data_IF_972054232609
#
_entry.id   IF_972054232609
#
_cell.length_a   1.000
_cell.length_b   1.000
_cell.length_c   1.000
_cell.angle_alpha   90.00
_cell.angle_beta   90.00
_cell.angle_gamma   90.00
#
_symmetry.space_group_name_H-M   'P 1'
#
loop_
_entity.id
_entity.type
_entity.pdbx_description
1 polymer ?
#
# COMPACT_ATOMS: atom_id res chain seq x y z
N UNK A 1 25.05 39.31 -15.40
CA UNK A 1 24.27 37.99 -15.09
C UNK A 1 23.70 37.37 -13.99
N UNK A 2 23.78 38.75 -12.72
CA UNK A 2 23.69 37.84 -11.58
C UNK A 2 22.24 38.57 -11.10
N UNK A 3 21.59 39.67 -11.17
CA UNK A 3 20.75 40.14 -10.84
C UNK A 3 18.90 39.53 -11.15
N UNK A 4 19.06 38.87 -12.44
CA UNK A 4 18.27 37.84 -12.98
C UNK A 4 18.08 36.33 -11.95
N UNK A 5 19.37 36.07 -12.15
CA UNK A 5 19.74 35.01 -11.27
C UNK A 5 18.85 34.83 -9.64
N UNK A 6 19.42 35.84 -9.18
CA UNK A 6 19.17 36.38 -7.44
C UNK A 6 17.66 36.56 -7.50
N UNK A 7 17.23 37.04 -8.78
CA UNK A 7 15.45 37.28 -8.88
C UNK A 7 14.88 35.73 -8.36
N UNK A 8 15.47 34.96 -9.30
CA UNK A 8 14.46 33.51 -9.59
C UNK A 8 15.26 32.51 -8.13
N UNK A 9 16.11 32.94 -7.55
CA UNK A 9 16.63 32.18 -6.38
C UNK A 9 15.46 32.78 -5.44
N UNK A 10 15.56 33.83 -5.13
CA UNK A 10 14.46 34.49 -3.98
C UNK A 10 12.94 34.30 -4.65
N UNK A 11 12.09 34.19 -5.63
CA UNK A 11 10.94 33.52 -5.75
C UNK A 11 11.13 32.51 -5.98
N UNK A 12 11.91 31.52 -5.85
CA UNK A 12 11.99 30.19 -5.87
C UNK A 12 11.64 29.45 -4.12
N UNK A 13 12.73 30.67 -3.37
CA UNK A 13 12.77 30.27 -2.48
C UNK A 13 11.12 30.81 -1.50
N UNK A 14 10.46 32.06 -2.12
CA UNK A 14 9.13 32.34 -1.78
C UNK A 14 8.31 31.45 -1.80
N UNK A 15 8.11 30.43 -2.66
CA UNK A 15 7.31 29.81 -3.59
C UNK A 15 7.54 28.62 -2.78
N UNK A 16 8.78 27.93 -2.33
CA UNK A 16 8.71 26.89 -1.77
C UNK A 16 8.51 26.63 -0.02
N UNK A 17 8.12 27.87 0.30
CA UNK A 17 7.59 28.10 1.74
C UNK A 17 6.22 27.92 1.95
N UNK A 18 5.05 28.01 0.27
CA UNK A 18 4.40 27.41 0.55
C UNK A 18 3.60 26.14 0.44
N UNK A 19 2.92 25.33 1.36
CA UNK A 19 2.69 23.75 1.31
C UNK A 19 1.61 23.76 0.68
N UNK A 20 1.60 22.34 0.17
CA UNK A 20 0.89 21.65 -0.79
C UNK A 20 0.00 20.30 -0.01
N UNK A 21 -1.58 20.85 0.17
CA UNK A 21 -2.11 20.13 0.56
C UNK A 21 -1.88 18.30 -0.04
N UNK A 22 -1.47 17.23 0.19
CA UNK A 22 -1.86 15.76 -0.01
C UNK A 22 -2.86 14.77 -0.29
N UNK A 23 -3.39 15.44 1.27
CA UNK A 23 -5.16 14.83 1.56
C UNK A 23 -5.53 14.88 2.63
N UNK A 24 -7.07 14.50 3.05
CA UNK A 24 -7.66 14.64 4.02
C UNK A 24 -8.33 13.76 4.34
N UNK A 25 -9.00 13.45 5.96
CA UNK A 25 -10.36 12.54 6.60
C UNK A 25 -10.49 13.09 7.33
N UNK A 26 -12.09 13.49 7.57
CA UNK A 26 -12.94 13.65 8.23
C UNK A 26 -13.24 12.41 9.38
N UNK A 27 -13.29 12.94 10.59
CA UNK A 27 -13.07 11.95 11.93
C UNK A 27 -14.34 12.11 12.47
N UNK A 28 -15.01 11.00 13.23
CA UNK A 28 -16.31 11.00 13.25
C UNK A 28 -16.80 12.37 14.44
N UNK A 29 -15.76 12.40 15.48
CA UNK A 29 -16.07 13.67 16.37
C UNK A 29 -15.47 15.08 15.81
N UNK A 30 -15.50 15.10 14.50
CA UNK A 30 -15.67 16.83 14.21
C UNK A 30 -14.11 17.08 14.21
N UNK A 31 -13.19 16.31 14.29
CA UNK A 31 -11.88 15.96 14.10
C UNK A 31 -11.42 15.78 12.38
N UNK A 32 -10.92 17.34 12.06
CA UNK A 32 -10.33 16.83 10.51
C UNK A 32 -8.74 16.96 10.43
N UNK A 33 -8.30 15.78 9.74
CA UNK A 33 -6.63 15.43 9.81
C UNK A 33 -6.45 15.69 7.97
N UNK A 34 -5.30 16.85 8.06
CA UNK A 34 -5.00 17.04 6.89
C UNK A 34 -3.24 16.70 6.61
N UNK A 35 -2.88 15.88 5.43
CA UNK A 35 -1.72 15.72 5.12
C UNK A 35 -0.92 17.05 4.30
N UNK A 36 -0.14 17.17 4.63
CA UNK A 36 1.09 18.86 3.97
C UNK A 36 2.15 18.25 3.19
N UNK A 37 2.41 18.79 2.29
CA UNK A 37 3.96 18.67 2.29
C UNK A 37 4.36 19.98 1.66
N UNK A 38 6.09 19.98 2.25
CA UNK A 38 6.64 21.55 1.61
C UNK A 38 8.29 21.02 1.69
N UNK A 39 8.53 22.07 0.57
CA UNK A 39 9.83 21.94 0.21
C UNK A 39 10.80 22.67 1.40
N UNK A 40 12.35 21.77 1.74
CA UNK A 40 12.94 22.10 2.69
C UNK A 40 14.26 22.16 2.00
N UNK A 41 14.39 23.63 1.20
CA UNK A 41 15.59 23.89 0.35
C UNK A 41 16.95 23.11 0.96
N UNK A 42 17.24 23.77 2.38
CA UNK A 42 18.46 23.40 3.60
C UNK A 42 18.40 22.02 3.79
N UNK A 43 17.47 21.15 3.74
CA UNK A 43 17.45 19.44 3.77
C UNK A 43 17.43 18.84 2.73
N UNK A 44 17.31 19.68 1.47
CA UNK A 44 17.16 19.00 0.14
C UNK A 44 15.71 17.97 -0.39
N UNK A 45 15.24 18.28 0.77
CA UNK A 45 13.78 17.06 0.80
C UNK A 45 12.52 17.81 1.29
N UNK A 46 12.00 17.09 0.86
CA UNK A 46 10.22 17.46 1.26
C UNK A 46 10.27 16.85 2.88
N UNK A 47 9.52 18.12 3.63
CA UNK A 47 8.57 17.50 5.03
C UNK A 47 7.72 17.13 4.65
N UNK A 48 6.67 16.22 5.51
CA UNK A 48 5.04 15.82 5.61
C UNK A 48 5.14 16.09 6.65
N UNK A 49 4.12 17.16 6.78
CA UNK A 49 3.32 17.30 8.19
C UNK A 49 2.00 17.12 8.26
N UNK A 50 1.23 16.83 9.48
CA UNK A 50 -0.33 16.83 9.56
C UNK A 50 -0.78 18.31 10.05
N UNK A 51 -2.07 18.59 10.03
CA UNK A 51 -2.53 19.62 10.71
C UNK A 51 -4.43 19.33 10.98
N UNK A 52 -4.28 19.16 12.26
CA UNK A 52 -5.32 18.87 12.99
C UNK A 52 -6.47 20.19 13.54
N UNK A 53 -7.63 20.09 13.07
CA UNK A 53 -8.67 20.92 13.13
C UNK A 53 -9.95 20.27 13.99
N UNK A 54 -10.20 20.93 15.00
CA UNK A 54 -11.62 20.75 15.81
C UNK A 54 -12.91 21.38 14.96
N UNK A 55 -13.70 20.95 15.09
CA UNK A 55 -15.01 21.36 14.37
C UNK A 55 -16.14 20.93 14.98
N UNK A 56 -17.05 22.16 15.19
CA UNK A 56 -18.39 22.06 15.49
C UNK A 56 -19.29 22.79 14.32
N UNK A 57 -20.14 21.91 13.71
CA UNK A 57 -21.02 22.03 12.35
C UNK A 57 -20.73 22.64 11.06
N UNK A 58 -18.92 21.83 10.99
CA UNK A 58 -18.12 22.18 10.03
C UNK A 58 -17.31 23.52 10.44
N UNK A 59 -17.51 24.49 11.07
CA UNK A 59 -16.70 25.89 11.68
C UNK A 59 -15.40 25.01 12.58
N UNK A 60 -14.70 25.88 12.16
CA UNK A 60 -13.20 25.63 12.78
C UNK A 60 -13.05 26.52 14.24
N UNK A 61 -13.18 25.50 15.41
CA UNK A 61 -13.12 26.03 17.02
C UNK A 61 -12.22 25.69 17.54
N UNK A 62 -10.81 25.29 16.92
CA UNK A 62 -9.36 25.16 17.33
C UNK A 62 -9.00 24.47 16.45
N UNK A 63 -7.58 24.85 16.50
CA UNK A 63 -6.40 23.95 15.37
C UNK A 63 -5.23 23.74 16.58
N UNK A 64 -4.34 22.98 16.04
CA UNK A 64 -2.91 22.17 16.83
C UNK A 64 -2.02 22.87 15.55
N UNK A 65 -0.50 23.14 16.54
CA UNK A 65 0.19 23.07 15.74
C UNK A 65 0.89 21.85 15.35
N UNK A 66 1.31 22.30 13.64
CA UNK A 66 1.51 20.99 12.71
C UNK A 66 2.52 20.00 13.08
N UNK A 67 2.59 18.94 13.18
CA UNK A 67 3.08 17.44 13.60
C UNK A 67 3.74 17.50 12.34
N UNK A 68 5.37 16.98 12.36
CA UNK A 68 5.98 15.99 11.44
C UNK A 68 5.55 14.66 11.42
N UNK A 69 5.38 14.39 9.96
CA UNK A 69 5.54 12.75 9.80
C UNK A 69 5.86 12.69 8.51
N UNK A 70 7.16 13.05 7.85
CA UNK A 70 8.03 13.12 6.85
C UNK A 70 8.18 11.77 6.80
N UNK A 71 8.55 10.27 7.27
CA UNK A 71 8.82 9.66 7.98
C UNK A 71 7.74 8.21 7.52
N UNK A 72 6.26 8.90 7.69
CA UNK A 72 5.24 7.95 7.86
C UNK A 72 4.77 8.53 6.26
N UNK A 73 4.56 6.92 5.76
CA UNK A 73 4.72 6.44 4.35
C UNK A 73 3.01 6.24 4.13
N UNK A 74 2.34 5.61 4.72
CA UNK A 74 1.01 4.94 4.51
C UNK A 74 0.56 5.07 6.46
N UNK A 75 -0.82 5.42 6.45
CA UNK A 75 -1.45 5.95 7.66
C UNK A 75 -3.08 5.55 7.33
N UNK A 76 -3.78 4.96 8.41
CA UNK A 76 -4.94 4.58 8.12
C UNK A 76 -5.34 3.95 9.38
N UNK A 77 -6.54 5.31 9.67
CA UNK A 77 -7.25 5.03 10.90
C UNK A 77 -8.30 3.43 11.26
N UNK A 78 -8.60 2.89 11.98
CA UNK A 78 -10.39 2.07 12.22
C UNK A 78 -11.01 2.03 12.29
N UNK A 79 -12.34 1.66 11.60
CA UNK A 79 -13.69 2.37 11.35
C UNK A 79 -13.90 2.99 12.55
N UNK A 80 -13.54 2.14 14.00
CA UNK A 80 -13.78 2.60 15.12
C UNK A 80 -13.02 3.59 15.37
N UNK A 81 -12.07 4.27 15.08
CA UNK A 81 -11.00 5.26 15.22
C UNK A 81 -10.21 4.30 16.79
N UNK A 82 -10.22 3.48 16.95
CA UNK A 82 -9.43 2.53 18.20
C UNK A 82 -7.89 2.44 17.59
N UNK A 83 -8.20 2.38 16.73
CA UNK A 83 -6.49 1.76 16.11
C UNK A 83 -5.93 2.88 14.87
N UNK A 84 -4.96 3.02 14.95
CA UNK A 84 -4.20 3.93 13.59
C UNK A 84 -3.41 2.93 13.34
N UNK A 85 -3.11 2.61 12.04
CA UNK A 85 -1.98 1.61 11.36
C UNK A 85 -1.09 2.90 11.01
N UNK A 86 0.04 2.59 10.37
CA UNK A 86 1.50 3.44 10.28
C UNK A 86 2.41 2.52 9.59
N UNK A 87 2.74 2.79 8.12
CA UNK A 87 4.04 2.24 7.94
C UNK A 87 4.93 3.61 7.28
N UNK A 88 5.76 3.46 8.40
CA UNK A 88 6.88 4.25 8.20
C UNK A 88 8.45 3.86 7.71
N UNK A 89 9.18 4.58 6.56
CA UNK A 89 10.32 4.43 6.45
C UNK A 89 11.44 4.91 7.09
N UNK A 90 12.45 3.82 7.42
CA UNK A 90 13.59 4.82 8.13
C UNK A 90 14.84 3.92 7.48
N UNK A 91 15.69 4.11 6.66
CA UNK A 91 16.91 4.36 6.66
C UNK A 91 16.97 3.11 5.24
N UNK A 92 15.40 3.12 4.11
CA UNK A 92 15.30 2.12 3.58
C UNK A 92 15.07 1.02 3.88
N UNK A 93 14.49 0.94 5.29
CA UNK A 93 13.76 -0.27 6.16
C UNK A 93 12.54 0.19 6.19
N UNK A 94 11.74 -0.93 6.00
CA UNK A 94 9.73 -0.33 6.38
C UNK A 94 9.41 -1.02 7.88
N UNK A 95 8.75 -0.22 8.59
CA UNK A 95 7.96 -0.67 9.79
C UNK A 95 6.73 -0.62 9.60
N UNK A 96 5.79 -1.35 10.00
CA UNK A 96 3.99 -1.46 10.21
C UNK A 96 4.09 -1.20 11.78
N UNK A 97 3.65 -0.06 12.40
CA UNK A 97 3.19 0.12 13.87
C UNK A 97 1.59 0.14 13.84
N UNK A 98 1.20 -0.25 14.65
CA UNK A 98 -0.15 -0.38 15.14
C UNK A 98 0.05 0.49 16.23
N UNK A 99 -0.81 1.59 16.56
CA UNK A 99 -0.99 2.50 17.45
C UNK A 99 -2.48 2.43 18.27
N UNK A 100 -2.78 2.18 19.83
CA UNK A 100 -3.80 2.19 20.43
C UNK A 100 -3.62 3.56 21.29
N UNK A 101 -5.07 4.58 21.25
CA UNK A 101 -5.24 5.57 22.17
C UNK A 101 -3.46 6.53 21.86
N UNK A 102 -2.69 6.68 22.80
CA UNK A 102 -1.54 7.40 22.91
C UNK A 102 -0.08 6.27 22.70
N UNK A 103 -0.24 4.88 22.70
CA UNK A 103 0.57 4.01 22.86
C UNK A 103 0.88 3.11 21.44
N UNK A 104 1.91 2.93 20.76
CA UNK A 104 1.90 1.94 20.24
C UNK A 104 2.12 0.87 20.61
N UNK A 105 1.08 -0.54 20.00
CA UNK A 105 0.77 -1.67 21.03
C UNK A 105 1.42 -2.62 19.97
N UNK A 106 2.14 -2.41 18.81
CA UNK A 106 2.78 -3.32 18.10
C UNK A 106 4.07 -2.34 16.92
N UNK A 107 5.19 -3.25 16.84
CA UNK A 107 6.37 -2.57 15.84
C UNK A 107 6.64 -3.44 15.34
N UNK A 108 6.63 -3.60 13.56
CA UNK A 108 7.15 -5.07 12.83
C UNK A 108 7.69 -4.57 11.85
N UNK A 109 9.43 -5.18 12.11
CA UNK A 109 10.48 -4.66 11.13
C UNK A 109 10.28 -5.50 10.06
N UNK A 110 9.31 -4.94 8.96
CA UNK A 110 8.74 -6.14 7.74
C UNK A 110 10.05 -6.95 6.91
N UNK A 111 11.26 -5.87 6.90
CA UNK A 111 12.11 -6.25 6.32
C UNK A 111 13.05 -7.49 7.02
N UNK A 112 13.17 -7.67 8.01
CA UNK A 112 13.43 -8.36 8.89
C UNK A 112 12.70 -9.68 8.81
N UNK A 113 11.47 -9.69 8.91
CA UNK A 113 10.10 -11.06 9.08
C UNK A 113 10.81 -11.17 7.55
N UNK A 114 10.85 -10.69 6.52
CA UNK A 114 11.68 -11.04 4.94
C UNK A 114 10.25 -11.98 4.52
N UNK A 115 8.97 -11.85 5.03
CA UNK A 115 7.89 -12.50 3.86
C UNK A 115 7.83 -11.92 2.51
N UNK A 116 8.02 -10.75 2.09
CA UNK A 116 7.55 -10.33 1.28
C UNK A 116 8.43 -9.00 0.93
N UNK A 117 8.73 -8.75 -0.44
CA UNK A 117 9.27 -7.36 -0.74
C UNK A 117 8.74 -5.70 0.01
N UNK A 118 9.23 -4.56 -0.74
CA UNK A 118 8.58 -3.81 -0.28
C UNK A 118 7.07 -3.47 -0.31
N UNK A 119 6.57 -2.76 0.85
CA UNK A 119 5.14 -2.57 0.84
C UNK A 119 4.83 -1.37 -0.39
N UNK A 120 3.86 -1.53 -0.94
CA UNK A 120 3.72 -0.26 -2.12
C UNK A 120 2.68 0.58 -1.26
N UNK A 121 2.90 1.62 -1.88
CA UNK A 121 2.39 3.52 -1.13
C UNK A 121 2.38 4.37 -2.18
N UNK A 122 2.01 4.03 -3.56
CA UNK A 122 1.84 5.07 -4.34
C UNK A 122 0.37 4.96 -4.68
N UNK A 123 -0.76 5.77 -5.74
CA UNK A 123 -1.46 5.84 -5.74
C UNK A 123 -2.37 4.40 -6.57
N UNK A 124 -1.28 3.59 -7.42
CA UNK A 124 -1.74 2.97 -8.38
C UNK A 124 -1.71 1.45 -7.68
N UNK A 125 -1.21 1.17 -6.92
CA UNK A 125 -0.83 -0.28 -6.28
C UNK A 125 -1.50 -0.61 -4.57
N UNK A 126 -0.84 0.87 -3.64
CA UNK A 126 -1.37 0.78 -2.93
C UNK A 126 -2.52 0.72 -2.13
N UNK A 127 -2.61 -0.52 -0.97
CA UNK A 127 -3.58 -0.25 -0.01
C UNK A 127 -3.30 -0.65 1.41
N UNK A 128 -4.23 -0.36 2.27
CA UNK A 128 -3.86 0.37 3.52
C UNK A 128 -4.72 -0.27 4.54
N UNK A 129 -5.65 -1.23 4.71
CA UNK A 129 -6.87 -1.06 4.90
C UNK A 129 -7.31 -2.35 6.01
N UNK A 130 -8.24 -1.73 6.82
CA UNK A 130 -8.53 -2.55 8.02
C UNK A 130 -9.61 -3.40 7.82
N UNK A 131 -9.84 -4.66 8.73
CA UNK A 131 -10.16 -5.35 7.88
C UNK A 131 -11.74 -4.97 9.04
N UNK A 132 -12.94 -5.15 8.90
CA UNK A 132 -14.45 -5.03 9.42
C UNK A 132 -14.72 -5.08 10.64
N UNK A 133 -13.64 -6.19 11.47
CA UNK A 133 -13.62 -6.69 12.78
C UNK A 133 -12.32 -5.93 13.38
N UNK A 134 -11.36 -5.07 12.84
CA UNK A 134 -10.11 -4.22 12.91
C UNK A 134 -9.13 -5.12 13.70
N UNK A 135 -9.06 -6.50 13.31
CA UNK A 135 -8.42 -7.79 13.99
C UNK A 135 -7.15 -7.95 12.60
N UNK A 136 -7.60 -7.46 11.34
CA UNK A 136 -6.05 -7.36 10.68
C UNK A 136 -6.13 -5.96 9.94
N UNK A 137 -4.77 -5.78 9.33
CA UNK A 137 -4.60 -5.26 8.50
C UNK A 137 -4.07 -5.43 6.56
N UNK A 138 -4.75 -5.40 5.76
CA UNK A 138 -4.66 -5.44 4.66
C UNK A 138 -3.54 -4.47 3.71
N UNK A 139 -2.61 -5.02 2.45
CA UNK A 139 -1.60 -4.55 2.45
C UNK A 139 -1.10 -4.96 1.21
N UNK A 140 -0.63 -4.31 0.03
CA UNK A 140 -0.32 -4.82 -1.51
C UNK A 140 1.42 -4.48 -1.51
N UNK A 141 1.93 -5.89 -1.08
CA UNK A 141 3.38 -5.81 -1.42
C UNK A 141 4.39 -6.57 -2.36
N UNK A 142 5.50 -6.43 -2.62
CA UNK A 142 6.54 -6.66 -3.76
C UNK A 142 6.06 -8.54 -3.95
N UNK A 143 5.96 -9.16 -4.63
CA UNK A 143 6.17 -10.66 -3.88
C UNK A 143 7.77 -10.81 -4.28
N UNK A 144 7.88 -11.63 -3.36
CA UNK A 144 9.72 -11.85 -3.16
C UNK A 144 9.82 -13.16 -4.51
N UNK A 145 10.91 -13.02 -4.86
CA UNK A 145 11.37 -14.19 -6.25
C UNK A 145 11.52 -15.03 -5.59
N UNK A 146 11.60 -16.30 -5.92
CA UNK A 146 11.74 -17.33 -5.36
C UNK A 146 12.97 -17.57 -6.24
N UNK A 147 13.84 -17.98 -5.12
CA UNK A 147 15.34 -18.16 -4.72
C UNK A 147 16.08 -19.20 -5.85
N UNK A 148 16.42 -18.94 -7.35
CA UNK A 148 17.43 -19.38 -8.27
C UNK A 148 18.50 -20.65 -7.14
N UNK A 149 18.69 -21.38 -7.48
CA UNK A 149 19.78 -22.16 -7.61
C UNK A 149 20.99 -22.02 -8.32
N UNK A 150 22.17 -21.61 -8.08
CA UNK A 150 23.43 -22.16 -9.44
C UNK A 150 23.59 -22.99 -10.30
N UNK A 151 23.71 -23.33 -11.33
CA UNK A 151 24.04 -24.29 -11.84
C UNK A 151 25.18 -25.34 -11.43
N UNK A 152 26.16 -24.55 -10.88
CA UNK A 152 27.62 -25.09 -9.89
C UNK A 152 27.31 -24.56 -8.47
N UNK A 153 27.21 -25.74 -8.04
CA UNK A 153 27.31 -25.80 -6.58
C UNK A 153 28.14 -27.20 -5.95
N UNK A 154 29.29 -26.21 -5.48
CA UNK A 154 30.24 -27.67 -4.89
C UNK A 154 29.40 -27.79 -3.71
N UNK A 155 29.23 -29.11 -2.96
CA UNK A 155 28.31 -29.66 -2.04
C UNK A 155 29.39 -29.17 -1.26
N UNK A 156 29.19 -28.51 -0.01
CA UNK A 156 30.14 -28.85 1.11
C UNK A 156 29.47 -29.80 2.12
N UNK A 157 30.90 -30.44 2.67
CA UNK A 157 30.72 -32.06 3.06
C UNK A 157 29.66 -31.66 4.77
N UNK A 158 29.78 -31.03 4.92
CA UNK A 158 28.65 -30.50 6.36
C UNK A 158 27.97 -30.16 6.44
N UNK A 159 26.76 -29.93 5.75
CA UNK A 159 25.45 -29.24 6.24
C UNK A 159 24.18 -30.21 6.17
N UNK A 160 23.78 -31.46 6.53
CA UNK A 160 22.81 -31.67 6.83
C UNK A 160 22.28 -30.59 7.75
N UNK A 161 21.84 -29.89 7.21
CA UNK A 161 20.26 -29.37 7.79
C UNK A 161 19.24 -29.49 7.04
N UNK A 162 18.57 -30.89 8.23
CA UNK A 162 17.54 -31.48 7.91
C UNK A 162 16.37 -29.89 9.08
N UNK A 163 16.13 -29.50 8.12
CA UNK A 163 14.88 -28.54 8.69
C UNK A 163 14.29 -27.89 8.04
N UNK A 164 13.16 -28.21 7.40
CA UNK A 164 12.10 -27.39 7.42
C UNK A 164 11.39 -26.93 5.91
N UNK A 165 10.07 -27.58 5.41
CA UNK A 165 9.41 -26.91 4.59
C UNK A 165 9.72 -26.67 3.39
N UNK A 166 9.01 -28.14 2.33
CA UNK A 166 8.25 -27.79 0.93
C UNK A 166 9.10 -27.94 -0.48
N UNK A 167 9.23 -29.20 -0.35
CA UNK A 167 9.82 -29.45 -1.96
C UNK A 167 9.20 -28.81 -2.86
N UNK A 168 9.75 -27.69 -3.82
CA UNK A 168 9.26 -26.27 -4.79
C UNK A 168 10.71 -26.41 -5.13
N UNK A 169 10.39 -26.99 -6.75
CA UNK A 169 11.84 -27.29 -7.52
C UNK A 169 12.39 -25.89 -7.59
N UNK A 170 13.07 -25.40 -6.80
CA UNK A 170 14.04 -24.16 -7.19
C UNK A 170 14.55 -24.21 -8.72
N UNK A 171 14.18 -22.98 -9.19
CA UNK A 171 14.78 -23.27 -10.53
C UNK A 171 16.32 -23.29 -10.96
N UNK A 172 16.88 -23.32 -11.36
CA UNK A 172 18.21 -23.23 -11.52
C UNK A 172 18.94 -22.42 -12.70
N UNK A 173 19.90 -21.77 -11.73
CA UNK A 173 20.61 -20.20 -13.17
C UNK A 173 19.11 -19.32 -13.63
N UNK A 174 18.06 -19.47 -12.88
CA UNK A 174 17.12 -18.01 -13.18
C UNK A 174 17.57 -17.06 -12.52
N UNK A 175 18.76 -16.57 -11.92
CA UNK A 175 19.37 -16.16 -10.86
C UNK A 175 19.27 -14.44 -11.79
N UNK A 176 19.28 -14.36 -12.92
CA UNK A 176 19.50 -13.10 -13.60
C UNK A 176 18.74 -13.06 -14.93
N UNK A 177 17.74 -14.01 -14.84
CA UNK A 177 16.48 -13.34 -15.70
C UNK A 177 15.52 -12.08 -15.61
N UNK A 178 15.87 -11.46 -16.83
CA UNK A 178 15.32 -9.87 -16.35
C UNK A 178 13.56 -10.24 -16.25
N UNK A 179 13.45 -9.63 -15.34
CA UNK A 179 11.61 -9.27 -14.88
C UNK A 179 11.51 -8.11 -15.25
N UNK A 180 10.73 -7.59 -16.11
CA UNK A 180 10.20 -6.60 -16.37
C UNK A 180 9.59 -5.61 -14.99
N UNK A 181 9.63 -4.72 -14.78
CA UNK A 181 8.89 -3.85 -13.79
C UNK A 181 8.06 -2.65 -14.90
N UNK A 182 6.95 -2.40 -13.81
CA UNK A 182 5.86 -1.48 -14.36
C UNK A 182 6.61 -0.28 -14.92
N UNK A 183 7.39 0.54 -14.65
CA UNK A 183 8.78 1.52 -15.23
C UNK A 183 7.98 2.37 -14.68
N UNK A 184 8.00 3.65 -15.49
CA UNK A 184 7.86 4.97 -14.78
C UNK A 184 8.03 5.46 -13.81
N UNK A 185 7.37 5.82 -12.39
CA UNK A 185 7.84 6.10 -11.16
C UNK A 185 7.59 5.00 -10.33
N UNK A 186 7.57 3.81 -11.30
CA UNK A 186 7.56 2.22 -10.39
C UNK A 186 8.29 1.40 -10.45
N UNK A 187 9.60 1.77 -10.32
CA UNK A 187 11.02 1.23 -10.54
C UNK A 187 10.74 -0.07 -9.44
N UNK A 188 11.21 -0.98 -9.89
CA UNK A 188 11.78 -2.31 -9.16
C UNK A 188 9.82 -3.49 -8.25
N UNK A 189 8.87 -2.47 -9.17
CA UNK A 189 7.28 -3.22 -8.70
C UNK A 189 7.31 -4.18 -10.19
N UNK A 190 7.33 -5.61 -10.33
CA UNK A 190 7.52 -6.28 -10.60
C UNK A 190 6.22 -7.25 -10.23
N UNK A 191 5.83 -8.03 -9.55
CA UNK A 191 4.70 -9.01 -8.91
C UNK A 191 4.03 -8.59 -7.34
N UNK A 192 2.94 -8.05 -7.53
CA UNK A 192 2.49 -7.90 -6.56
C UNK A 192 1.58 -8.76 -5.65
N UNK A 193 1.76 -8.90 -4.44
CA UNK A 193 0.85 -10.09 -3.46
C UNK A 193 -0.07 -9.36 -2.72
N UNK A 194 -1.00 -9.71 -1.98
CA UNK A 194 -2.09 -9.06 -1.02
C UNK A 194 -1.37 -10.35 0.46
N UNK A 195 -1.12 -8.74 1.24
CA UNK A 195 -0.52 -9.69 2.52
C UNK A 195 -1.38 -9.19 3.60
N UNK A 196 -1.71 -9.85 4.47
CA UNK A 196 -2.77 -9.42 5.64
C UNK A 196 -1.97 -9.32 6.90
N UNK A 197 -1.69 -8.58 7.74
CA UNK A 197 -1.22 -8.79 9.01
C UNK A 197 -1.90 -8.76 10.23
N UNK A 198 -2.12 -9.81 10.94
CA UNK A 198 -2.88 -10.29 11.90
C UNK A 198 -2.13 -9.59 13.31
N UNK A 199 -3.15 -8.85 13.89
CA UNK A 199 -2.59 -8.36 14.89
C UNK A 199 -2.50 -8.98 16.35
N UNK A 200 -3.59 -10.04 16.69
CA UNK A 200 -3.54 -10.73 17.95
C UNK A 200 -2.18 -11.99 17.36
N UNK A 201 -2.76 -12.50 16.43
CA UNK A 201 -0.83 -13.65 16.49
C UNK A 201 0.03 -12.67 16.54
N UNK A 202 0.44 -12.03 15.40
CA UNK A 202 1.49 -10.79 15.36
C UNK A 202 2.18 -11.12 13.92
N UNK A 203 1.57 -11.45 13.00
CA UNK A 203 2.02 -12.15 12.04
C UNK A 203 1.50 -12.09 10.61
N UNK A 204 2.36 -12.16 10.02
CA UNK A 204 1.95 -11.71 8.59
C UNK A 204 1.93 -12.93 7.45
N UNK A 205 0.74 -12.98 7.15
CA UNK A 205 0.61 -14.03 5.90
C UNK A 205 0.41 -13.30 4.39
N UNK A 206 0.58 -14.08 3.59
CA UNK A 206 0.56 -14.05 2.44
C UNK A 206 -0.92 -14.70 1.81
N UNK A 207 -1.75 -13.20 1.05
CA UNK A 207 -3.08 -14.46 0.46
C UNK A 207 -2.38 -15.37 -0.63
N UNK A 208 -3.46 -16.59 -0.51
CA UNK A 208 -3.07 -17.19 -1.72
C UNK A 208 -4.31 -17.37 -2.88
N UNK A 209 -3.76 -18.01 -3.50
CA UNK A 209 -4.86 -18.04 -5.04
C UNK A 209 -5.10 -17.47 -6.26
N UNK A 210 -4.53 -16.52 -5.72
CA UNK A 210 -4.67 -14.88 -7.01
C UNK A 210 -3.45 -15.85 -8.05
N UNK A 211 -4.16 -16.00 -9.27
CA UNK A 211 -3.37 -16.12 -10.41
C UNK A 211 -2.18 -15.60 -10.61
N UNK A 212 -0.59 -16.08 -11.33
CA UNK A 212 0.46 -15.71 -11.36
C UNK A 212 1.14 -14.34 -12.87
N UNK A 213 -0.14 -14.53 -13.71
CA UNK A 213 -0.45 -13.50 -14.53
C UNK A 213 -0.82 -12.28 -14.62
N UNK A 214 -1.18 -11.88 -13.25
CA UNK A 214 -1.32 -10.38 -13.09
C UNK A 214 -0.66 -9.84 -11.67
N UNK A 215 -0.85 -8.42 -11.42
CA UNK A 215 -0.29 -7.86 -10.48
C UNK A 215 -2.18 -7.31 -9.69
N UNK A 216 -2.59 -7.87 -9.06
CA UNK A 216 -3.60 -7.10 -7.93
C UNK A 216 -3.40 -5.39 -7.72
N UNK A 217 -3.73 -5.16 -7.17
CA UNK A 217 -3.84 -3.10 -6.86
C UNK A 217 -5.22 -2.64 -5.90
N UNK A 218 -4.94 -2.18 -5.38
CA UNK A 218 -6.03 -1.15 -4.20
C UNK A 218 -7.25 -1.84 -3.75
N UNK A 219 -6.37 -3.23 -2.83
CA UNK A 219 -7.60 -4.13 -2.49
C UNK A 219 -8.37 -3.73 -1.76
N UNK A 220 -10.13 -3.62 -1.03
CA UNK A 220 -10.74 -3.78 0.26
C UNK A 220 -11.55 -4.50 0.50
N UNK A 221 -11.55 -4.87 1.59
CA UNK A 221 -12.76 -5.82 2.08
C UNK A 221 -13.75 -4.88 1.81
N UNK A 222 -14.52 -6.23 1.65
CA UNK A 222 -16.33 -6.09 1.45
C UNK A 222 -16.66 -5.94 3.35
N UNK A 223 -17.72 -5.28 3.47
CA UNK A 223 -18.58 -4.50 4.21
C UNK A 223 -18.47 -5.77 5.52
N UNK A 224 -18.63 -7.26 4.84
CA UNK A 224 -19.18 -8.39 5.95
C UNK A 224 -17.48 -9.05 6.57
N UNK A 225 -16.71 -8.73 5.41
CA UNK A 225 -15.11 -9.15 5.60
C UNK A 225 -15.10 -10.12 4.73
N UNK A 226 -15.88 -10.88 4.42
CA UNK A 226 -16.23 -11.85 3.21
C UNK A 226 -15.19 -12.41 2.65
N UNK A 227 -14.75 -11.26 1.67
CA UNK A 227 -14.56 -11.05 0.42
C UNK A 227 -13.57 -10.14 0.12
N UNK A 228 -12.48 -10.12 -0.45
CA UNK A 228 -11.65 -8.95 -0.61
C UNK A 228 -11.75 -8.50 -2.29
N UNK A 229 -12.14 -7.16 -2.72
CA UNK A 229 -12.38 -6.66 -4.03
C UNK A 229 -11.31 -6.19 -4.65
N UNK A 230 -10.74 -6.05 -5.07
CA UNK A 230 -9.47 -4.66 -5.85
C UNK A 230 -9.22 -4.79 -7.48
N UNK A 231 -8.69 -4.47 -7.75
CA UNK A 231 -8.09 -4.08 -9.21
C UNK A 231 -6.74 -5.43 -9.34
N UNK A 232 -7.10 -5.74 -10.65
CA UNK A 232 -6.10 -6.43 -11.61
C UNK A 232 -5.53 -6.39 -12.67
N UNK A 233 -4.11 -5.93 -12.75
CA UNK A 233 -3.36 -5.64 -14.13
C UNK A 233 -2.78 -7.09 -14.78
N UNK A 234 -2.88 -7.37 -16.19
CA UNK A 234 -2.32 -8.20 -16.61
C UNK A 234 -0.91 -7.82 -17.05
N UNK A 235 0.15 -8.73 -16.84
CA UNK A 235 1.52 -8.64 -16.69
C UNK A 235 1.42 -9.07 -18.21
N UNK A 236 1.48 -10.12 -18.82
CA UNK A 236 1.90 -10.52 -20.27
C UNK A 236 0.86 -9.74 -21.22
N UNK A 237 0.81 -9.94 -22.49
CA UNK A 237 1.86 -9.92 -22.97
C UNK A 237 3.67 -8.87 -22.99
N UNK A 238 3.05 -7.61 -21.99
CA UNK A 238 3.61 -6.66 -21.38
C UNK A 238 2.74 -6.09 -20.47
N UNK A 239 3.50 -5.23 -19.73
CA UNK A 239 3.20 -4.31 -18.46
C UNK A 239 3.06 -2.71 -19.18
N UNK A 240 1.78 -1.95 -19.40
CA UNK A 240 1.17 -0.68 -19.02
C UNK A 240 1.70 0.07 -18.91
N UNK A 241 2.56 1.31 -19.01
CA UNK A 241 2.16 2.49 -18.26
C UNK A 241 1.14 2.66 -16.92
N UNK A 242 0.84 2.91 -15.53
CA UNK A 242 -0.18 2.93 -15.10
C UNK A 242 -0.52 4.55 -14.75
N UNK A 243 0.67 5.71 -14.75
CA UNK A 243 0.45 6.79 -14.62
C UNK A 243 0.55 7.92 -15.16
N UNK A 244 1.32 7.49 -16.49
CA UNK A 244 0.97 8.45 -17.46
C UNK A 244 0.17 8.27 -18.87
N UNK A 245 -0.06 6.86 -19.09
CA UNK A 245 -1.23 6.01 -19.70
C UNK A 245 -2.73 5.48 -18.98
N UNK A 246 -3.40 6.33 -19.69
CA UNK A 246 -4.84 6.08 -18.75
C UNK A 246 -5.53 4.45 -19.49
N UNK A 247 -5.08 4.87 -20.91
CA UNK A 247 -5.79 3.61 -22.09
C UNK A 247 -5.22 2.30 -21.20
N UNK A 248 -5.68 1.64 -20.66
CA UNK A 248 -4.79 0.08 -20.04
C UNK A 248 -5.93 -0.58 -19.49
N UNK A 249 -6.00 -2.09 -20.15
CA UNK A 249 -7.05 -2.94 -19.79
C UNK A 249 -6.68 -3.37 -18.23
N UNK A 250 -7.96 -3.22 -17.32
CA UNK A 250 -7.97 -3.47 -15.86
C UNK A 250 -8.95 -4.34 -15.74
N UNK A 251 -8.66 -5.32 -14.51
CA UNK A 251 -10.24 -6.11 -14.09
C UNK A 251 -10.10 -5.96 -12.62
N UNK A 252 -11.71 -6.02 -11.94
CA UNK A 252 -11.35 -6.20 -11.06
C UNK A 252 -11.86 -7.60 -10.55
N UNK A 253 -11.46 -7.87 -9.93
CA UNK A 253 -11.37 -9.52 -8.73
C UNK A 253 -11.70 -9.59 -7.73
N UNK A 254 -12.23 -10.56 -7.52
CA UNK A 254 -12.90 -10.66 -6.02
C UNK A 254 -12.17 -11.94 -5.48
N UNK A 255 -11.52 -11.98 -3.89
CA UNK A 255 -10.54 -12.96 -3.55
C UNK A 255 -11.71 -13.48 -2.31
N UNK A 256 -11.37 -14.70 -1.99
CA UNK A 256 -12.77 -15.32 -1.13
C UNK A 256 -11.65 -16.46 -0.36
N UNK A 257 -11.85 -16.05 1.07
CA UNK A 257 -10.97 -17.48 1.66
C UNK A 257 -11.38 -19.03 1.32
N UNK A 258 -10.53 -19.48 0.97
CA UNK A 258 -10.55 -21.23 0.99
C UNK A 258 -11.97 -21.65 2.19
N UNK A 259 -11.75 -21.26 3.62
CA UNK A 259 -12.19 -21.88 4.93
C UNK A 259 -13.45 -21.89 4.95
N UNK A 260 -14.15 -20.94 3.46
CA UNK A 260 -15.81 -20.48 3.67
C UNK A 260 -16.45 -22.08 2.89
N UNK A 261 -15.40 -22.37 2.09
CA UNK A 261 -15.96 -23.17 1.16
C UNK A 261 -16.46 -24.37 1.59
N UNK A 262 -17.31 -24.79 2.02
CA UNK A 262 -18.14 -26.13 2.79
C UNK A 262 -19.64 -25.55 2.28
N UNK A 263 -19.32 -26.09 0.95
CA UNK A 263 -21.16 -26.27 0.20
C UNK A 263 -20.01 -25.85 -1.18
N UNK A 264 -20.38 -27.07 -1.88
CA UNK A 264 -20.37 -26.98 -3.57
C UNK A 264 -19.67 -26.98 -4.52
N UNK A 265 -18.69 -27.54 -4.67
CA UNK A 265 -18.16 -27.61 -6.25
C UNK A 265 -17.83 -26.54 -7.44
N UNK A 266 -16.25 -26.47 -7.52
CA UNK A 266 -15.92 -25.77 -8.57
C UNK A 266 -15.89 -24.23 -8.33
N UNK A 267 -14.69 -23.56 -7.96
CA UNK A 267 -14.83 -21.93 -7.97
C UNK A 267 -14.42 -22.02 -9.43
N UNK A 268 -15.14 -21.45 -10.25
CA UNK A 268 -15.04 -20.60 -11.40
C UNK A 268 -15.18 -19.61 -11.15
N UNK A 269 -14.10 -18.58 -11.66
CA UNK A 269 -14.11 -17.24 -11.93
C UNK A 269 -15.37 -16.63 -12.52
N UNK A 270 -16.31 -16.46 -11.79
CA UNK A 270 -17.74 -16.00 -12.27
C UNK A 270 -17.59 -14.64 -12.54
N UNK A 271 -17.99 -13.57 -13.66
CA UNK A 271 -18.05 -12.48 -13.94
C UNK A 271 -16.78 -11.52 -13.79
N UNK A 272 -16.31 -11.76 -15.22
CA UNK A 272 -15.82 -10.58 -15.65
C UNK A 272 -16.23 -9.69 -16.43
N UNK A 273 -16.38 -8.32 -15.24
CA UNK A 273 -17.03 -7.40 -15.59
C UNK A 273 -15.82 -6.46 -16.40
N UNK A 274 -15.34 -6.44 -18.06
CA UNK A 274 -14.99 -5.55 -18.30
C UNK A 274 -15.11 -4.31 -18.41
N UNK A 275 -15.03 -3.38 -17.32
CA UNK A 275 -15.69 -2.39 -17.10
C UNK A 275 -14.23 -0.99 -17.90
N UNK A 276 -14.79 -0.50 -18.99
CA UNK A 276 -13.65 0.10 -19.80
C UNK A 276 -13.97 1.90 -19.38
N UNK A 277 -13.27 1.88 -18.42
CA UNK A 277 -13.22 3.20 -17.30
C UNK A 277 -12.66 4.54 -18.59
N UNK A 278 -13.60 5.12 -18.99
CA UNK A 278 -13.67 6.42 -19.48
C UNK A 278 -14.64 7.67 -18.38
N UNK A 279 -13.52 8.26 -17.19
CA UNK A 279 -13.92 9.01 -17.08
C UNK A 279 -12.77 9.94 -15.91
N UNK A 280 -12.34 11.22 -16.04
CA UNK A 280 -11.80 12.38 -15.10
C UNK A 280 -12.81 12.14 -13.98
N UNK A 281 -11.98 12.26 -12.87
CA UNK A 281 -12.68 12.91 -11.30
C UNK A 281 -14.03 12.20 -10.96
N UNK A 282 -14.08 10.92 -9.72
CA UNK A 282 -15.60 10.98 -9.43
C UNK A 282 -15.17 11.40 -7.93
N UNK A 283 -15.59 11.99 -7.12
CA UNK A 283 -15.64 12.01 -5.53
C UNK A 283 -16.42 11.22 -4.93
N UNK A 284 -16.81 10.24 -5.08
CA UNK A 284 -17.74 9.66 -3.76
C UNK A 284 -18.21 10.33 -2.31
N UNK A 285 -19.00 10.98 -2.16
CA UNK A 285 -19.50 11.42 -1.22
C UNK A 285 -20.77 10.69 -1.05
N UNK A 286 -20.75 9.81 0.59
CA UNK A 286 -21.55 8.82 0.51
C UNK A 286 -22.70 10.14 1.50
N UNK A 287 -24.33 9.75 1.06
CA UNK A 287 -24.99 10.63 1.79
C UNK A 287 -26.38 9.43 1.91
N UNK A 288 -26.61 9.43 3.07
CA UNK A 288 -27.73 8.53 3.27
C UNK A 288 -29.21 9.14 2.94
N UNK A 289 -29.85 7.94 2.41
CA UNK A 289 -31.06 8.33 2.03
C UNK A 289 -31.85 7.62 3.14
N UNK A 290 -32.69 8.46 4.27
CA UNK A 290 -33.88 8.02 4.67
C UNK A 290 -34.85 9.31 4.62
N UNK A 291 -36.27 9.10 4.23
CA UNK A 291 -37.20 9.29 4.36
C UNK A 291 -37.80 11.12 3.57
N UNK A 292 -38.70 10.25 2.40
CA UNK A 292 -39.56 11.33 2.31
C UNK A 292 -40.53 10.03 1.65
#
# INVERSE_FOLDING_TARGET
>A
MSTKADKFVKTYKQLSQIPAALGGAIRSNGVINTLWSQRDIEKGKTTKFIKNFFTTDLKPVADVTPIDVSNEILSQFSKSEKFRAVLRELDSKQYLEIWQGHNTIRTVDLNALDVHGSVYSDGEFASFEWSPDEKKLLYVAEKKPIKSEPFYKRKCPTSNNEGGNGDEEKPKGEEYLFIQDWGEQMVGKKYSVLAEYDIENDSVTILKGLPDDICVAQPKYSNDGLYIVGVAYQVEPRKLGLIYCTNRLSTIFNWISMATIVCENNVHITDVLTVTFFLSMLVLVSLPLKDL
#
